data_IF_331756477950
#
_entry.id   IF_331756477950
#
_cell.length_a   1.000
_cell.length_b   1.000
_cell.length_c   1.000
_cell.angle_alpha   90.00
_cell.angle_beta   90.00
_cell.angle_gamma   90.00
#
_symmetry.space_group_name_H-M   'P 1'
#
loop_
_entity.id
_entity.type
_entity.pdbx_description
1 polymer ?
#
# COMPACT_ATOMS: atom_id res chain seq x y z
N UNK A 1 -24.17 11.08 88.56
CA UNK A 1 -24.15 12.23 87.84
C UNK A 1 -23.13 12.63 86.67
N UNK A 2 -22.85 11.68 85.86
CA UNK A 2 -21.34 11.93 84.92
C UNK A 2 -22.03 12.26 83.69
N UNK A 3 -21.88 13.39 82.82
CA UNK A 3 -21.75 13.52 81.61
C UNK A 3 -20.86 13.22 80.76
N UNK A 4 -21.42 12.32 79.75
CA UNK A 4 -20.20 12.13 78.57
C UNK A 4 -20.63 12.77 77.59
N UNK A 5 -19.24 13.35 76.94
CA UNK A 5 -18.82 14.57 76.25
C UNK A 5 -19.15 13.63 74.69
N UNK A 6 -20.22 14.52 73.41
CA UNK A 6 -19.80 14.36 72.14
C UNK A 6 -19.30 14.53 71.61
N UNK A 7 -19.10 13.62 70.91
CA UNK A 7 -17.03 13.65 70.24
C UNK A 7 -18.15 14.20 68.27
N UNK A 8 -17.39 15.50 67.84
CA UNK A 8 -18.00 15.94 66.64
C UNK A 8 -17.57 15.10 65.20
N UNK A 9 -18.28 14.03 64.62
CA UNK A 9 -18.05 13.26 64.00
C UNK A 9 -17.39 14.19 62.32
N UNK A 10 -16.17 14.35 62.42
CA UNK A 10 -15.73 14.69 60.87
C UNK A 10 -15.77 14.12 59.97
N UNK A 11 -16.28 14.63 59.11
CA UNK A 11 -16.83 14.71 57.80
C UNK A 11 -15.74 14.38 56.68
N UNK A 12 -15.06 13.16 56.04
CA UNK A 12 -14.59 12.78 55.26
C UNK A 12 -15.13 13.30 53.98
N UNK A 13 -14.71 14.31 53.27
CA UNK A 13 -15.37 14.27 52.09
C UNK A 13 -13.96 13.90 51.18
N UNK A 14 -13.91 12.83 50.64
CA UNK A 14 -13.79 12.41 49.40
C UNK A 14 -13.84 12.89 48.60
N UNK A 15 -12.97 13.88 47.79
CA UNK A 15 -13.11 14.38 46.54
C UNK A 15 -12.30 12.97 45.60
N UNK A 16 -13.35 12.53 44.87
CA UNK A 16 -12.62 11.90 44.02
C UNK A 16 -12.29 12.57 42.38
N UNK A 17 -11.14 12.94 42.12
CA UNK A 17 -10.64 13.25 41.03
C UNK A 17 -10.48 12.53 39.95
N UNK A 18 -11.59 12.51 39.15
CA UNK A 18 -11.66 11.60 37.99
C UNK A 18 -11.18 11.88 37.00
N UNK A 19 -10.06 11.63 36.97
CA UNK A 19 -9.16 11.96 35.49
C UNK A 19 -9.53 11.19 34.23
N UNK A 20 -10.13 11.86 33.44
CA UNK A 20 -10.74 11.51 32.16
C UNK A 20 -8.80 11.79 31.19
N UNK A 21 -7.97 9.90 31.49
CA UNK A 21 -7.60 10.03 30.28
C UNK A 21 -8.02 9.59 28.51
N UNK A 22 -7.41 11.16 28.21
CA UNK A 22 -8.23 10.86 27.05
C UNK A 22 -6.91 10.47 26.35
N UNK A 23 -6.95 8.69 26.37
CA UNK A 23 -6.21 7.87 25.24
C UNK A 23 -6.38 8.61 23.95
N UNK A 24 -5.73 9.40 23.34
CA UNK A 24 -6.15 9.55 22.21
C UNK A 24 -5.81 8.31 21.16
N UNK A 25 -6.71 7.68 20.21
CA UNK A 25 -6.59 6.93 19.70
C UNK A 25 -5.84 7.07 18.05
N UNK A 26 -4.96 6.85 18.22
CA UNK A 26 -3.84 7.55 17.35
C UNK A 26 -4.37 6.17 16.27
N UNK A 27 -4.93 6.95 15.66
CA UNK A 27 -5.28 6.14 13.98
C UNK A 27 -4.19 5.33 13.43
N UNK A 28 -3.38 4.48 13.99
CA UNK A 28 -2.45 4.31 12.81
C UNK A 28 -3.00 3.43 11.71
N UNK A 29 -2.66 3.69 10.75
CA UNK A 29 -3.19 3.64 9.40
C UNK A 29 -2.88 1.85 9.64
N UNK A 30 -4.17 1.16 8.99
CA UNK A 30 -3.96 -0.17 8.66
C UNK A 30 -3.10 -0.25 7.70
N UNK A 31 -1.97 -1.67 8.17
CA UNK A 31 -1.12 -2.22 6.93
C UNK A 31 -1.67 -2.48 5.90
N UNK A 32 -0.90 -2.75 4.62
CA UNK A 32 -1.17 -2.92 3.36
C UNK A 32 -1.13 -3.88 3.01
N UNK A 33 -1.29 -5.06 2.13
CA UNK A 33 -0.07 -5.88 1.45
C UNK A 33 1.35 -5.28 1.17
N UNK A 34 2.17 -6.01 0.73
CA UNK A 34 3.29 -5.32 0.31
C UNK A 34 3.01 -5.04 -1.10
N UNK A 35 2.76 -5.85 -1.52
CA UNK A 35 2.18 -5.90 -3.26
C UNK A 35 0.55 -5.41 -3.63
N UNK A 36 0.24 -5.22 -4.37
CA UNK A 36 -1.19 -5.07 -4.40
C UNK A 36 -1.59 -6.12 -5.66
N UNK A 37 -2.78 -6.94 -4.83
CA UNK A 37 -3.03 -7.95 -5.91
C UNK A 37 -4.53 -8.03 -5.78
N UNK A 38 -5.24 -8.60 -6.92
CA UNK A 38 -6.81 -8.97 -6.91
C UNK A 38 -6.99 -10.48 -7.35
N UNK A 39 -7.40 -11.47 -6.51
CA UNK A 39 -7.79 -12.43 -6.56
C UNK A 39 -6.40 -13.19 -6.25
N UNK A 40 -5.71 -12.73 -5.82
CA UNK A 40 -4.12 -13.64 -5.49
C UNK A 40 -3.24 -13.42 -6.73
N UNK A 41 -3.72 -12.28 -7.74
CA UNK A 41 -2.53 -11.77 -8.62
C UNK A 41 -2.60 -10.49 -8.86
N UNK A 42 -0.76 -10.33 -8.65
CA UNK A 42 -0.01 -8.87 -9.35
C UNK A 42 -0.86 -8.30 -10.60
N UNK A 43 -0.81 -6.92 -10.66
CA UNK A 43 -1.06 -6.19 -11.40
C UNK A 43 -2.38 -6.63 -11.82
N UNK A 44 -3.54 -7.50 -11.51
CA UNK A 44 -4.78 -7.93 -11.44
C UNK A 44 -4.48 -9.15 -12.93
N UNK A 45 -3.46 -9.86 -12.91
CA UNK A 45 -3.09 -11.21 -13.64
C UNK A 45 -2.88 -10.49 -14.84
N UNK A 46 -2.66 -9.27 -15.15
CA UNK A 46 -1.64 -8.70 -15.92
C UNK A 46 -0.19 -9.25 -16.32
N UNK A 47 0.63 -9.17 -17.24
CA UNK A 47 1.85 -9.52 -17.56
C UNK A 47 2.60 -8.34 -17.33
N UNK A 48 3.23 -8.54 -16.13
CA UNK A 48 4.46 -7.27 -16.14
C UNK A 48 5.49 -7.25 -17.55
N UNK A 49 5.94 -8.19 -18.15
CA UNK A 49 6.91 -8.02 -19.33
C UNK A 49 6.16 -7.37 -20.33
N UNK A 50 5.39 -7.35 -20.54
CA UNK A 50 4.06 -7.37 -21.67
C UNK A 50 4.77 -5.76 -21.98
N UNK A 51 4.37 -4.81 -20.82
CA UNK A 51 4.66 -3.05 -20.60
C UNK A 51 5.71 -2.91 -21.79
N UNK A 52 7.11 -3.79 -21.26
CA UNK A 52 8.32 -3.70 -21.38
C UNK A 52 8.28 -4.09 -22.95
N UNK A 53 7.87 -5.16 -23.06
CA UNK A 53 8.26 -5.64 -25.00
C UNK A 53 7.20 -5.01 -25.73
N UNK A 54 6.37 -5.14 -25.95
CA UNK A 54 5.22 -4.67 -26.35
C UNK A 54 4.47 -3.27 -26.04
N UNK A 55 4.56 -2.64 -25.11
CA UNK A 55 3.98 -1.30 -24.72
C UNK A 55 2.67 -1.49 -24.64
N UNK A 56 2.13 -2.80 -24.29
CA UNK A 56 0.92 -3.11 -24.37
C UNK A 56 0.34 -3.49 -22.81
N UNK A 57 -0.48 -3.27 -22.00
CA UNK A 57 -1.03 -3.75 -20.71
C UNK A 57 -2.39 -5.11 -21.44
N UNK A 58 -1.19 -6.78 -21.46
CA UNK A 58 -1.75 -7.61 -21.98
C UNK A 58 -2.24 -8.77 -21.15
N UNK A 59 -3.51 -9.29 -20.64
CA UNK A 59 -3.81 -10.19 -19.98
C UNK A 59 -2.90 -11.20 -19.85
N UNK A 60 -2.83 -11.75 -18.61
CA UNK A 60 -1.70 -12.92 -18.67
C UNK A 60 -2.48 -14.22 -18.73
N UNK A 61 -2.14 -15.64 -19.11
CA UNK A 61 -2.56 -16.78 -18.83
C UNK A 61 -2.60 -17.83 -17.84
N UNK A 62 -3.50 -18.74 -18.15
CA UNK A 62 -3.55 -19.06 -16.54
C UNK A 62 -1.85 -20.32 -16.86
N UNK A 63 -1.88 -20.68 -17.95
CA UNK A 63 -0.70 -21.79 -17.82
C UNK A 63 1.13 -21.04 -17.82
N UNK A 64 0.75 -19.81 -17.63
CA UNK A 64 2.11 -19.23 -17.58
C UNK A 64 2.19 -18.30 -16.52
N UNK A 65 2.30 -18.98 -15.04
CA UNK A 65 2.87 -18.17 -14.00
C UNK A 65 3.64 -18.54 -13.43
N UNK A 66 4.28 -17.76 -12.61
CA UNK A 66 5.33 -17.74 -11.68
C UNK A 66 5.17 -16.82 -10.13
N UNK A 67 5.81 -17.47 -8.66
CA UNK A 67 5.63 -16.57 -7.96
C UNK A 67 6.92 -15.77 -7.62
N UNK A 68 7.05 -14.63 -7.38
CA UNK A 68 8.15 -13.94 -6.68
C UNK A 68 7.66 -13.30 -5.45
N UNK A 69 8.80 -13.00 -4.24
CA UNK A 69 8.34 -12.68 -2.95
C UNK A 69 6.74 -13.36 -2.82
N UNK A 70 6.29 -14.49 -2.86
CA UNK A 70 5.16 -14.86 -1.62
C UNK A 70 4.42 -14.03 -2.99
N UNK A 71 4.45 -13.61 -4.25
CA UNK A 71 3.18 -13.29 -4.66
C UNK A 71 3.12 -13.82 -6.53
N UNK A 72 2.05 -14.23 -6.55
CA UNK A 72 2.02 -15.00 -8.04
C UNK A 72 1.33 -13.86 -8.77
N UNK A 73 2.21 -14.13 -10.11
CA UNK A 73 2.29 -13.81 -11.50
C UNK A 73 1.30 -14.43 -12.77
N UNK A 74 1.04 -13.84 -13.58
CA UNK A 74 0.56 -14.45 -14.67
C UNK A 74 1.55 -13.46 -15.82
N UNK A 75 1.52 -14.62 -16.68
CA UNK A 75 2.02 -14.07 -18.49
C UNK A 75 1.51 -14.41 -19.52
N UNK A 76 1.65 -13.56 -20.66
CA UNK A 76 0.95 -13.99 -21.83
C UNK A 76 1.84 -15.02 -22.53
N UNK A 77 2.98 -15.61 -22.33
CA UNK A 77 3.30 -16.38 -23.06
C UNK A 77 4.57 -17.04 -22.01
N UNK A 78 4.95 -17.70 -22.66
CA UNK A 78 6.23 -19.43 -21.78
C UNK A 78 7.80 -17.97 -22.07
N UNK A 79 7.48 -17.70 -22.53
CA UNK A 79 9.18 -16.36 -23.14
C UNK A 79 9.02 -14.99 -22.04
N UNK A 80 7.57 -14.81 -21.91
CA UNK A 80 7.92 -13.49 -20.79
C UNK A 80 8.01 -13.91 -19.75
N UNK A 81 7.57 -15.20 -19.23
CA UNK A 81 7.47 -15.98 -17.79
C UNK A 81 8.80 -16.20 -17.56
N UNK A 82 9.61 -16.60 -18.45
CA UNK A 82 11.21 -16.90 -18.80
C UNK A 82 11.55 -15.70 -18.41
N UNK A 83 11.64 -14.39 -18.76
CA UNK A 83 12.07 -13.24 -18.72
C UNK A 83 11.88 -12.83 -17.53
N UNK A 84 11.19 -12.97 -17.10
CA UNK A 84 10.49 -12.14 -15.72
C UNK A 84 11.40 -12.91 -14.24
N UNK A 85 11.43 -14.33 -14.68
CA UNK A 85 12.44 -15.48 -13.60
C UNK A 85 13.52 -14.90 -13.54
N UNK A 86 13.95 -14.78 -15.06
CA UNK A 86 15.54 -14.73 -15.29
C UNK A 86 15.94 -13.10 -14.27
N UNK A 87 14.87 -12.15 -14.27
CA UNK A 87 15.26 -11.06 -13.44
C UNK A 87 14.03 -10.19 -13.54
N UNK A 88 13.24 -10.41 -12.25
CA UNK A 88 12.04 -10.04 -11.96
C UNK A 88 12.00 -8.26 -11.06
N UNK A 89 13.14 -8.03 -10.61
CA UNK A 89 13.19 -6.75 -10.09
C UNK A 89 13.04 -5.89 -11.91
N UNK A 90 13.06 -6.10 -12.55
CA UNK A 90 13.54 -5.28 -14.03
C UNK A 90 11.58 -5.21 -14.15
N UNK A 91 11.03 -6.27 -13.91
CA UNK A 91 9.59 -6.45 -14.24
C UNK A 91 8.75 -5.80 -13.55
N UNK A 92 8.94 -5.94 -12.22
CA UNK A 92 8.10 -6.01 -11.36
C UNK A 92 7.52 -4.13 -10.94
N UNK A 93 6.31 -3.65 -10.53
CA UNK A 93 6.11 -2.26 -10.86
C UNK A 93 6.25 -1.74 -9.50
N UNK A 94 6.53 -0.44 -9.76
CA UNK A 94 7.08 0.40 -8.03
C UNK A 94 5.86 0.45 -7.45
N UNK A 95 6.36 0.78 -6.30
CA UNK A 95 5.11 0.70 -5.16
C UNK A 95 4.23 -0.17 -4.73
N UNK A 96 4.77 -1.75 -4.85
CA UNK A 96 4.43 -2.63 -5.18
C UNK A 96 3.03 -2.96 -6.11
N UNK A 97 2.96 -2.14 -6.90
CA UNK A 97 2.28 -1.91 -7.81
C UNK A 97 0.56 -1.67 -7.45
N UNK A 98 0.87 -0.71 -6.20
CA UNK A 98 -0.19 0.25 -6.42
C UNK A 98 -0.19 1.76 -7.18
N UNK A 99 -1.42 2.44 -6.93
CA UNK A 99 -1.42 3.54 -7.87
C UNK A 99 -0.40 4.71 -7.24
N UNK A 100 0.72 4.94 -8.58
CA UNK A 100 1.73 5.60 -8.01
C UNK A 100 1.49 7.78 -7.90
N UNK A 101 0.44 7.72 -8.82
CA UNK A 101 -0.19 9.00 -8.00
C UNK A 101 -0.87 8.82 -6.42
N UNK A 102 -1.05 7.72 -6.13
CA UNK A 102 -1.99 8.20 -4.81
C UNK A 102 -1.04 7.55 -4.21
N UNK A 103 0.43 7.24 -4.09
CA UNK A 103 1.15 7.17 -3.39
C UNK A 103 2.35 8.17 -3.31
N UNK A 104 2.16 8.94 -4.24
CA UNK A 104 2.91 10.53 -4.34
C UNK A 104 2.26 11.45 -3.44
N UNK A 105 0.86 11.15 -3.20
CA UNK A 105 0.07 11.80 -2.18
C UNK A 105 0.13 11.26 -1.06
N UNK A 106 0.84 10.27 -0.41
CA UNK A 106 0.97 10.07 1.09
C UNK A 106 -0.37 9.05 1.02
N UNK A 107 -1.54 7.77 -0.03
CA UNK A 107 -2.36 7.48 -0.42
C UNK A 107 -2.61 6.04 -0.89
N UNK A 108 -3.44 5.49 -0.75
CA UNK A 108 -3.15 4.23 -1.17
C UNK A 108 -4.36 4.33 -2.19
N UNK A 109 -4.26 3.46 -3.20
CA UNK A 109 -5.48 3.37 -4.43
C UNK A 109 -5.03 2.42 -5.14
N UNK A 110 -5.95 1.49 -5.27
CA UNK A 110 -5.52 0.54 -6.43
C UNK A 110 -5.42 0.75 -8.05
N UNK A 111 -5.41 -0.10 -9.00
CA UNK A 111 -4.85 0.43 -10.29
C UNK A 111 -5.81 -0.18 -11.52
N UNK A 112 -5.77 0.68 -12.76
CA UNK A 112 -6.52 -0.06 -13.47
C UNK A 112 -5.00 -0.57 -14.96
N UNK A 113 -4.53 -1.66 -15.09
CA UNK A 113 -3.62 -2.30 -16.29
C UNK A 113 -3.66 -1.04 -16.89
N UNK A 114 -4.17 -0.68 -17.99
CA UNK A 114 -3.96 0.09 -18.88
C UNK A 114 -3.64 2.13 -18.53
N UNK A 115 -3.41 2.03 -17.55
CA UNK A 115 -3.39 3.44 -16.90
C UNK A 115 -1.64 3.29 -16.29
N UNK A 116 -0.43 3.10 -17.17
CA UNK A 116 0.63 2.82 -16.78
C UNK A 116 1.75 3.83 -17.14
N UNK A 117 3.22 4.07 -16.91
CA UNK A 117 3.88 4.27 -17.88
C UNK A 117 5.36 3.74 -17.75
N UNK A 118 6.20 3.67 -18.00
CA UNK A 118 7.48 3.17 -18.17
C UNK A 118 8.65 4.77 -18.02
N UNK A 119 9.29 4.47 -16.83
CA UNK A 119 9.91 5.95 -16.58
C UNK A 119 11.61 5.14 -16.07
N UNK A 120 12.42 5.48 -16.71
CA UNK A 120 14.06 5.28 -16.47
C UNK A 120 13.90 3.35 -16.42
N UNK A 121 13.63 2.85 -17.13
CA UNK A 121 13.06 1.37 -16.87
C UNK A 121 12.17 0.89 -15.63
N UNK A 122 11.36 1.62 -15.42
CA UNK A 122 10.60 1.06 -14.38
C UNK A 122 9.00 1.43 -14.58
N UNK A 123 8.37 0.37 -14.25
CA UNK A 123 7.02 0.64 -14.75
C UNK A 123 6.27 1.05 -13.35
N UNK A 124 5.31 2.30 -13.87
CA UNK A 124 4.42 3.06 -13.03
C UNK A 124 3.15 2.50 -13.32
N UNK A 125 2.37 2.26 -12.13
CA UNK A 125 0.80 2.01 -12.41
C UNK A 125 0.02 2.77 -11.92
N UNK A 126 -1.08 4.01 -12.54
CA UNK A 126 -2.19 4.33 -11.86
C UNK A 126 -3.93 4.10 -12.05
N UNK A 127 -4.30 4.15 -11.03
CA UNK A 127 -5.56 4.59 -10.78
C UNK A 127 -6.45 5.52 -11.69
N UNK A 128 -7.26 4.75 -12.80
CA UNK A 128 -7.60 5.44 -13.73
C UNK A 128 -7.02 6.68 -14.81
N UNK A 129 -7.97 7.21 -15.52
CA UNK A 129 -7.38 8.23 -16.63
C UNK A 129 -6.91 9.48 -15.81
N UNK A 130 -7.61 10.20 -14.98
CA UNK A 130 -7.45 10.93 -14.36
C UNK A 130 -6.12 11.39 -13.21
N UNK A 131 -6.26 10.03 -12.23
CA UNK A 131 -4.37 9.99 -12.31
C UNK A 131 -3.42 9.91 -12.55
N UNK A 132 -3.31 9.04 -14.08
CA UNK A 132 -2.76 8.74 -14.79
C UNK A 132 -2.61 10.23 -15.50
N UNK A 133 -3.07 11.48 -15.90
CA UNK A 133 -2.86 12.33 -16.03
C UNK A 133 -2.12 13.19 -15.40
N UNK A 134 -3.09 13.28 -14.00
CA UNK A 134 -2.50 14.25 -12.81
C UNK A 134 -1.27 13.93 -12.91
N UNK A 135 -0.73 13.10 -12.30
CA UNK A 135 1.06 12.13 -12.17
C UNK A 135 1.70 12.11 -13.14
N UNK A 136 1.41 12.63 -14.82
CA UNK A 136 1.83 12.47 -15.74
C UNK A 136 2.27 14.13 -15.91
N UNK A 137 1.35 15.22 -15.46
CA UNK A 137 2.01 16.71 -15.35
C UNK A 137 3.12 16.90 -14.61
N UNK A 138 3.62 16.08 -13.98
CA UNK A 138 5.11 16.08 -13.06
C UNK A 138 5.51 15.06 -12.94
N UNK A 139 5.91 14.06 -13.95
CA UNK A 139 6.59 12.83 -13.80
C UNK A 139 7.72 12.75 -12.57
N UNK A 140 8.77 13.14 -12.22
CA UNK A 140 9.57 13.43 -11.95
C UNK A 140 9.41 14.20 -10.17
N UNK A 141 8.32 14.81 -10.01
CA UNK A 141 8.15 14.86 -8.86
C UNK A 141 7.38 14.29 -8.22
N UNK A 142 6.61 13.61 -9.00
CA UNK A 142 5.21 12.78 -8.35
C UNK A 142 6.62 11.40 -7.99
N UNK A 143 7.43 10.80 -8.45
CA UNK A 143 8.12 9.82 -8.71
C UNK A 143 8.53 10.41 -7.60
N UNK A 144 9.78 11.40 -7.37
CA UNK A 144 10.28 11.74 -5.82
C UNK A 144 9.57 11.70 -4.66
N UNK A 145 7.93 12.41 -4.70
CA UNK A 145 7.62 12.17 -3.42
C UNK A 145 7.43 10.47 -3.44
N UNK A 146 6.60 9.83 -4.51
CA UNK A 146 6.55 8.17 -4.46
C UNK A 146 7.67 7.69 -3.57
N UNK A 147 9.41 7.93 -4.31
CA UNK A 147 9.86 7.19 -3.32
C UNK A 147 10.37 7.60 -1.86
N UNK A 148 9.74 8.86 -1.52
CA UNK A 148 10.06 9.06 0.05
C UNK A 148 8.78 8.59 0.97
N UNK A 149 7.78 8.25 0.42
CA UNK A 149 6.20 8.20 0.61
C UNK A 149 6.22 6.83 1.11
N UNK A 150 6.84 6.29 -0.02
CA UNK A 150 6.18 4.30 0.01
C UNK A 150 7.10 3.72 0.74
N UNK A 151 8.49 3.98 1.74
CA UNK A 151 9.18 3.02 2.54
C UNK A 151 8.36 3.59 4.30
N UNK A 152 7.64 4.62 3.87
CA UNK A 152 6.66 5.31 5.24
C UNK A 152 5.25 4.24 5.34
N UNK A 153 4.71 3.41 4.06
CA UNK A 153 3.44 2.90 4.27
C UNK A 153 3.56 1.94 5.16
N UNK A 154 2.58 1.52 5.81
CA UNK A 154 3.03 0.36 6.59
C UNK A 154 2.48 -0.60 5.99
N UNK A 155 3.32 -1.79 5.89
CA UNK A 155 3.20 -2.97 4.61
C UNK A 155 2.92 -3.95 5.79
N UNK A 156 2.27 -5.32 5.47
CA UNK A 156 1.88 -6.35 6.28
C UNK A 156 3.27 -7.02 5.23
N UNK A 157 3.91 -8.15 5.98
CA UNK A 157 4.77 -8.80 5.26
C UNK A 157 3.71 -9.91 3.99
N UNK A 158 4.81 -10.24 3.08
CA UNK A 158 3.86 -11.10 2.15
C UNK A 158 3.87 -12.61 2.81
N UNK A 159 2.88 -13.46 2.64
CA UNK A 159 2.76 -14.99 3.26
C UNK A 159 3.75 -15.58 3.09
#
# INVERSE_FOLDING_TARGET
MGRLPLAPLQGFLAAWLLSLLLTGVASADSPIAAVNTENGWAIKGYDPVAYFTTGKPTPGMAQFTTTYKGVAYRFASAENRARFIAAPEKFVPQYGGYCAYAIALNQIADIEPDQWAIINDKLYLNNGFLAQTLWSFDKSGNITRGDRNWPLVPKLGNP
#
